data_IF_294553761543
#
_entry.id   IF_294553761543
#
_cell.length_a   1.000
_cell.length_b   1.000
_cell.length_c   1.000
_cell.angle_alpha   90.00
_cell.angle_beta   90.00
_cell.angle_gamma   90.00
#
_symmetry.space_group_name_H-M   'P 1'
#
loop_
_entity.id
_entity.type
_entity.pdbx_description
1 polymer ?
#
# COMPACT_ATOMS: atom_id res chain seq x y z
N UNK A 1 -16.22 20.93 6.13
CA UNK A 1 -15.94 20.22 6.96
C UNK A 1 -16.69 18.71 7.00
N UNK A 2 -17.89 19.41 7.52
CA UNK A 2 -19.08 18.57 7.24
C UNK A 2 -18.98 16.77 6.27
N UNK A 3 -19.09 17.45 5.16
CA UNK A 3 -18.79 16.11 4.25
C UNK A 3 -17.61 15.45 3.74
N UNK A 4 -16.89 15.88 4.18
CA UNK A 4 -15.41 15.38 4.19
C UNK A 4 -15.54 14.21 5.52
N UNK A 5 -15.72 14.75 6.69
CA UNK A 5 -16.35 13.66 7.92
C UNK A 5 -16.96 12.80 7.57
N UNK A 6 -17.93 12.82 7.49
CA UNK A 6 -19.42 12.38 6.53
C UNK A 6 -18.54 10.93 5.86
N UNK A 7 -17.78 11.45 4.40
CA UNK A 7 -17.34 10.72 3.60
C UNK A 7 -16.08 9.79 4.11
N UNK A 8 -15.31 9.67 5.95
CA UNK A 8 -14.41 9.30 5.80
C UNK A 8 -14.86 8.14 6.81
N UNK A 9 -15.89 8.59 7.06
CA UNK A 9 -16.86 7.86 8.33
C UNK A 9 -17.09 6.92 7.37
N UNK A 10 -17.89 6.94 6.22
CA UNK A 10 -18.82 5.86 5.20
C UNK A 10 -17.35 4.08 4.47
N UNK A 11 -17.12 5.92 4.15
CA UNK A 11 -15.70 4.73 3.71
C UNK A 11 -14.91 3.96 4.39
N UNK A 12 -14.50 4.55 5.92
CA UNK A 12 -13.89 3.49 6.76
C UNK A 12 -14.86 2.33 7.29
N UNK A 13 -15.95 2.51 7.52
CA UNK A 13 -16.98 1.47 7.64
C UNK A 13 -17.37 0.37 6.90
N UNK A 14 -17.28 0.98 5.35
CA UNK A 14 -17.22 -0.02 4.33
C UNK A 14 -16.18 -0.88 3.83
N UNK A 15 -14.85 -0.07 4.50
CA UNK A 15 -13.27 -0.97 4.69
C UNK A 15 -13.31 -1.81 5.31
N UNK A 16 -13.74 -1.03 6.55
CA UNK A 16 -13.65 -2.32 8.13
C UNK A 16 -14.48 -3.89 7.64
N UNK A 17 -15.14 -3.64 6.95
CA UNK A 17 -16.50 -4.88 6.34
C UNK A 17 -15.93 -6.01 5.43
N UNK A 18 -15.12 -4.67 4.27
CA UNK A 18 -14.71 -5.95 3.51
C UNK A 18 -13.37 -6.80 3.24
N UNK A 19 -12.04 -5.84 3.75
CA UNK A 19 -10.73 -5.85 4.09
C UNK A 19 -10.75 -6.32 5.33
N UNK A 20 -9.64 -7.22 5.13
CA UNK A 20 -9.40 -8.28 6.55
C UNK A 20 -7.99 -7.37 7.08
N UNK A 21 -7.19 -6.54 6.12
CA UNK A 21 -6.15 -5.70 6.37
C UNK A 21 -6.34 -4.39 7.38
N UNK A 22 -5.59 -3.76 7.40
CA UNK A 22 -5.83 -2.53 8.30
C UNK A 22 -5.91 -1.62 8.20
N UNK A 23 -6.99 -0.51 8.73
CA UNK A 23 -7.62 0.52 8.26
C UNK A 23 -7.15 1.73 9.37
N UNK A 24 -6.06 2.33 8.75
CA UNK A 24 -5.72 3.90 9.37
C UNK A 24 -6.34 4.78 8.42
N UNK A 25 -7.37 5.61 9.37
CA UNK A 25 -7.86 6.79 8.98
C UNK A 25 -7.89 7.93 10.26
N UNK A 26 -6.75 7.40 11.60
CA UNK A 26 -6.65 8.24 12.60
C UNK A 26 -5.55 9.59 12.18
N UNK A 27 -5.36 10.29 12.76
CA UNK A 27 -4.57 11.53 12.71
C UNK A 27 -2.97 11.51 12.63
N UNK A 28 -2.95 10.60 13.49
CA UNK A 28 -1.55 10.12 13.58
C UNK A 28 -0.33 8.96 12.39
N UNK A 29 -1.69 8.26 12.03
CA UNK A 29 -1.67 7.82 10.50
C UNK A 29 -1.20 8.46 9.56
N UNK A 30 -2.44 9.38 9.25
CA UNK A 30 -2.21 9.81 8.44
C UNK A 30 -1.41 10.93 7.83
N UNK A 31 -0.62 11.32 9.15
CA UNK A 31 0.81 12.24 9.26
C UNK A 31 2.08 11.54 8.71
N UNK A 32 2.00 10.11 9.30
CA UNK A 32 3.25 9.03 9.25
C UNK A 32 3.22 8.74 7.19
N UNK A 33 2.15 8.81 6.95
CA UNK A 33 2.10 8.59 4.93
C UNK A 33 2.03 9.53 4.65
N UNK A 34 2.14 11.02 5.04
CA UNK A 34 2.01 12.27 4.55
C UNK A 34 3.21 12.92 3.43
N UNK A 35 4.51 12.18 3.47
CA UNK A 35 5.46 12.20 3.28
C UNK A 35 6.57 11.00 3.12
N UNK A 36 7.25 11.27 2.16
CA UNK A 36 8.07 10.26 1.45
C UNK A 36 9.52 10.66 1.36
N UNK A 37 10.40 10.06 0.37
CA UNK A 37 11.90 10.72 0.85
C UNK A 37 12.56 11.99 0.21
N UNK A 38 11.13 12.48 -0.55
CA UNK A 38 10.96 13.57 -1.03
C UNK A 38 10.98 14.94 -0.31
N UNK A 39 10.74 16.26 -0.97
CA UNK A 39 10.63 17.67 -0.20
C UNK A 39 8.70 17.55 0.15
N UNK A 40 8.31 16.53 -0.99
CA UNK A 40 6.42 16.93 -0.71
C UNK A 40 6.42 16.36 0.29
N UNK A 41 4.88 17.20 0.64
CA UNK A 41 3.74 16.36 2.14
C UNK A 41 2.59 16.63 1.70
N UNK A 42 1.52 15.60 1.28
CA UNK A 42 0.29 15.67 1.30
C UNK A 42 -0.14 14.84 2.05
N UNK A 43 -1.01 15.01 3.08
CA UNK A 43 -1.51 14.82 3.96
C UNK A 43 -2.81 13.48 2.95
N UNK A 44 -2.90 12.11 2.69
CA UNK A 44 -4.13 11.20 2.86
C UNK A 44 -5.14 11.26 3.31
N UNK A 45 -6.02 10.63 2.68
CA UNK A 45 -7.96 10.60 3.47
C UNK A 45 -7.25 9.46 3.88
N UNK A 46 -6.78 8.73 4.12
CA UNK A 46 -6.48 7.82 5.15
C UNK A 46 -5.75 6.44 4.39
N UNK A 47 -5.29 5.54 5.27
CA UNK A 47 -4.54 4.11 4.76
C UNK A 47 -4.72 2.78 4.95
N UNK A 48 -4.84 2.16 3.94
CA UNK A 48 -5.24 1.01 4.25
C UNK A 48 -3.86 -0.20 4.03
N UNK A 49 -3.95 -1.48 4.47
CA UNK A 49 -2.72 -1.86 4.85
C UNK A 49 -3.32 -3.36 4.49
N UNK A 50 -3.52 -3.56 3.18
CA UNK A 50 -3.94 -5.31 2.91
C UNK A 50 -2.79 -6.17 3.56
N UNK A 51 -3.67 -7.23 3.99
CA UNK A 51 -3.15 -8.57 4.47
C UNK A 51 -2.93 -9.31 3.77
N UNK A 52 -3.99 -9.29 2.72
CA UNK A 52 -4.04 -10.81 1.43
C UNK A 52 -4.24 -9.79 0.26
N UNK A 53 -4.07 -11.15 -0.77
CA UNK A 53 -4.44 -10.45 -2.13
C UNK A 53 -5.97 -9.95 -2.07
N UNK A 54 -6.65 -10.43 -2.09
CA UNK A 54 -8.20 -10.40 -2.32
C UNK A 54 -9.00 -8.91 -1.43
N UNK A 55 -7.80 -8.53 -0.13
CA UNK A 55 -8.03 -7.45 -0.06
C UNK A 55 -7.99 -6.42 -0.76
N UNK A 56 -7.28 -6.30 -1.76
CA UNK A 56 -6.94 -5.76 -3.27
C UNK A 56 -8.26 -5.09 -3.60
N UNK A 57 -8.89 -6.31 -4.42
CA UNK A 57 -10.63 -6.35 -4.95
C UNK A 57 -11.27 -5.39 -4.08
N UNK A 58 -11.52 -5.42 -2.83
CA UNK A 58 -12.03 -5.19 -2.11
C UNK A 58 -12.01 -3.54 -1.99
N UNK A 59 -10.71 -3.46 -1.79
CA UNK A 59 -9.93 -1.93 -1.77
C UNK A 59 -10.59 -1.01 -2.77
N UNK A 60 -10.08 -1.95 -4.47
CA UNK A 60 -10.37 -1.28 -5.83
C UNK A 60 -12.09 -0.84 -5.12
N UNK A 61 -13.04 -1.77 -5.13
CA UNK A 61 -14.23 -2.12 -5.59
C UNK A 61 -14.90 -0.53 -4.23
N UNK A 62 -14.71 -0.71 -3.41
CA UNK A 62 -14.61 0.24 -1.83
C UNK A 62 -14.57 1.84 -2.55
N UNK A 63 -13.20 1.97 -3.10
CA UNK A 63 -12.74 3.42 -3.27
C UNK A 63 -13.71 3.48 -5.01
N UNK A 64 -14.00 2.88 -5.40
CA UNK A 64 -14.69 3.01 -6.61
C UNK A 64 -16.06 3.52 -6.00
N UNK A 65 -16.85 3.21 -5.61
CA UNK A 65 -18.13 3.44 -4.98
C UNK A 65 -18.26 4.50 -4.48
N UNK A 66 -17.10 5.20 -3.52
CA UNK A 66 -16.78 6.66 -2.98
C UNK A 66 -16.45 7.66 -3.50
N UNK A 67 -15.81 7.28 -5.01
CA UNK A 67 -15.13 7.83 -5.69
C UNK A 67 -13.71 8.19 -5.00
N UNK A 68 -13.31 7.42 -4.69
CA UNK A 68 -11.98 8.02 -3.78
C UNK A 68 -10.92 7.01 -4.62
N UNK A 69 -9.91 8.29 -4.99
CA UNK A 69 -8.56 8.06 -5.86
C UNK A 69 -7.93 7.17 -4.56
N UNK A 70 -6.93 6.51 -5.54
CA UNK A 70 -6.33 5.12 -4.68
C UNK A 70 -4.86 5.46 -5.25
N UNK A 71 -3.73 5.83 -3.96
CA UNK A 71 -2.62 5.70 -4.06
C UNK A 71 -1.43 4.29 -3.87
N UNK A 72 -0.91 3.48 -4.56
CA UNK A 72 0.12 2.21 -4.42
C UNK A 72 1.31 2.92 -3.36
N UNK A 73 1.62 2.45 -2.11
CA UNK A 73 2.85 2.88 -1.65
C UNK A 73 3.32 1.34 -1.27
N UNK A 74 5.01 1.49 -1.72
CA UNK A 74 5.97 0.50 -1.20
C UNK A 74 6.85 0.99 0.28
N UNK A 75 7.92 1.34 -0.20
CA UNK A 75 8.97 2.00 1.15
C UNK A 75 9.05 3.19 1.14
N UNK A 76 8.16 3.67 0.08
CA UNK A 76 8.38 5.17 0.33
C UNK A 76 9.34 6.08 0.14
N UNK A 77 10.21 5.21 -0.67
CA UNK A 77 11.68 5.89 -0.92
C UNK A 77 11.80 6.87 -1.86
N UNK A 78 10.36 7.49 -3.06
CA UNK A 78 10.53 7.96 -3.77
C UNK A 78 10.70 9.16 -3.59
N UNK A 79 12.03 10.04 -4.37
CA UNK A 79 12.39 11.17 -4.32
C UNK A 79 11.95 12.68 -4.73
N UNK A 80 10.15 12.11 -5.79
CA UNK A 80 9.46 12.67 -6.24
C UNK A 80 8.16 13.16 -6.17
N UNK A 81 7.83 12.66 -4.82
CA UNK A 81 6.64 12.66 -4.58
C UNK A 81 5.47 11.73 -5.01
N UNK A 82 5.74 10.52 -5.57
CA UNK A 82 5.01 9.64 -5.80
C UNK A 82 4.34 8.82 -5.34
N UNK A 83 4.82 8.50 -4.11
CA UNK A 83 3.89 8.04 -2.34
C UNK A 83 3.34 8.75 -1.66
N UNK A 84 3.13 10.02 -1.88
CA UNK A 84 2.19 10.88 -1.69
C UNK A 84 1.00 10.94 -2.42
N UNK A 85 -0.49 11.47 -2.01
CA UNK A 85 -1.45 12.14 -2.21
C UNK A 85 -2.39 12.09 -1.26
N UNK A 86 -3.40 13.01 -1.93
CA UNK A 86 -4.59 13.43 -1.25
C UNK A 86 -5.87 12.30 -0.84
N UNK A 87 -5.43 11.18 -1.73
CA UNK A 87 -6.27 10.03 -2.09
C UNK A 87 -6.01 9.08 -1.22
N UNK A 88 -6.86 7.70 -1.31
CA UNK A 88 -6.37 6.66 -0.03
C UNK A 88 -5.22 6.24 -0.44
N UNK A 89 -4.39 5.70 0.66
CA UNK A 89 -2.71 5.36 0.35
C UNK A 89 -3.26 3.78 0.66
N UNK A 90 -2.47 2.78 -0.08
CA UNK A 90 -2.46 1.21 0.19
C UNK A 90 -0.98 0.96 0.18
N UNK A 91 -0.85 0.34 1.16
CA UNK A 91 0.57 0.24 1.49
C UNK A 91 0.62 -1.70 1.71
N UNK A 92 1.46 -1.61 0.71
CA UNK A 92 1.88 -2.99 0.15
C UNK A 92 3.01 -3.78 1.28
N UNK A 93 3.48 -2.62 2.12
CA UNK A 93 4.99 -3.21 2.59
C UNK A 93 5.02 -3.93 3.91
N UNK A 94 3.82 -4.33 4.68
CA UNK A 94 3.50 -5.27 5.73
C UNK A 94 3.49 -6.48 5.92
N UNK A 95 2.62 -7.06 4.48
CA UNK A 95 2.05 -8.29 4.60
C UNK A 95 2.00 -8.63 3.01
N UNK A 96 2.01 -8.06 2.22
CA UNK A 96 2.17 -8.58 0.46
C UNK A 96 3.93 -8.35 0.21
N UNK A 97 4.38 -9.20 0.80
CA UNK A 97 6.48 -9.25 0.77
C UNK A 97 6.70 -10.61 0.49
N UNK A 98 6.37 -11.43 0.19
CA UNK A 98 6.53 -12.88 -0.10
C UNK A 98 7.13 -13.16 -1.91
N UNK A 99 7.95 -13.99 -1.89
CA UNK A 99 8.23 -14.36 -3.16
C UNK A 99 7.11 -16.06 -3.04
N UNK A 100 6.42 -15.69 -4.52
CA UNK A 100 5.80 -16.71 -4.84
C UNK A 100 5.88 -17.51 -5.11
N UNK A 101 7.06 -16.88 -6.57
CA UNK A 101 7.68 -18.20 -7.37
C UNK A 101 9.10 -18.08 -7.48
N UNK A 102 9.91 -19.05 -7.60
CA UNK A 102 11.51 -18.63 -8.52
C UNK A 102 11.99 -19.37 -9.25
N UNK A 103 12.50 -18.78 -10.35
CA UNK A 103 13.80 -20.15 -11.34
C UNK A 103 14.66 -19.43 -11.19
N UNK A 104 15.95 -20.42 -10.83
CA UNK A 104 17.30 -19.88 -11.03
C UNK A 104 17.39 -20.22 -12.22
N UNK A 105 17.56 -21.10 -12.91
CA UNK A 105 17.34 -22.19 -14.60
C UNK A 105 16.95 -20.83 -15.30
N UNK A 106 15.66 -20.13 -15.20
CA UNK A 106 15.01 -19.36 -16.32
C UNK A 106 15.52 -17.95 -15.71
N UNK A 107 15.58 -17.92 -14.79
CA UNK A 107 16.49 -16.30 -14.19
C UNK A 107 15.19 -15.53 -14.12
N UNK A 108 14.41 -15.88 -13.57
CA UNK A 108 13.38 -15.02 -13.43
C UNK A 108 12.35 -15.38 -11.51
N UNK A 109 11.65 -14.50 -11.14
CA UNK A 109 10.76 -14.35 -9.89
C UNK A 109 9.43 -13.49 -9.80
N UNK A 110 8.73 -14.02 -9.34
CA UNK A 110 7.51 -13.81 -8.75
C UNK A 110 7.15 -13.50 -7.53
N UNK A 111 7.05 -11.92 -7.28
CA UNK A 111 6.84 -11.37 -5.94
C UNK A 111 5.57 -10.36 -5.85
N UNK A 112 4.96 -10.73 -4.46
CA UNK A 112 4.03 -10.05 -3.66
C UNK A 112 4.83 -8.27 -3.96
N UNK A 113 3.95 -7.35 -3.94
CA UNK A 113 4.29 -5.93 -4.43
C UNK A 113 4.93 -5.14 -3.20
N UNK A 114 4.98 -5.79 -2.42
CA UNK A 114 5.81 -5.50 -0.95
C UNK A 114 7.18 -5.49 -1.04
N UNK A 115 7.67 -6.67 -1.32
CA UNK A 115 8.87 -7.16 -1.55
C UNK A 115 10.10 -6.55 -1.71
N UNK A 116 10.39 -6.25 -0.33
CA UNK A 116 11.68 -5.21 -0.37
C UNK A 116 12.95 -5.81 -0.93
N UNK A 117 13.88 -5.25 -2.23
CA UNK A 117 14.52 -5.36 -2.55
C UNK A 117 16.12 -6.37 -2.11
N UNK A 118 16.41 -5.78 -0.88
CA UNK A 118 17.58 -5.85 -0.62
C UNK A 118 17.24 -7.54 0.01
N UNK A 119 16.35 -7.98 0.92
CA UNK A 119 15.60 -9.21 1.13
C UNK A 119 15.68 -10.48 0.09
N UNK A 120 15.14 -9.57 -1.50
CA UNK A 120 15.06 -10.66 -2.58
C UNK A 120 16.26 -10.91 -3.20
N UNK A 121 17.48 -10.03 -3.06
CA UNK A 121 18.73 -10.18 -3.51
C UNK A 121 19.43 -11.12 -2.59
N UNK A 122 19.01 -11.09 -1.38
CA UNK A 122 19.54 -12.03 -0.42
C UNK A 122 19.20 -13.35 -0.50
N UNK A 123 17.61 -13.37 -0.89
CA UNK A 123 17.18 -15.25 -1.66
C UNK A 123 17.80 -15.47 -2.18
N UNK A 124 17.67 -14.78 -3.73
CA UNK A 124 18.12 -15.37 -4.67
C UNK A 124 19.67 -14.99 -5.13
N UNK A 125 20.58 -14.65 -3.79
CA UNK A 125 22.48 -14.43 -3.95
C UNK A 125 22.88 -16.19 -3.51
N UNK A 126 21.72 -16.67 -2.91
CA UNK A 126 22.00 -18.33 -2.77
C UNK A 126 22.52 -18.80 -4.21
N UNK A 127 21.62 -18.70 -5.10
CA UNK A 127 22.01 -19.00 -6.56
C UNK A 127 22.96 -18.47 -7.36
N UNK A 128 23.84 -17.72 -7.01
CA UNK A 128 24.62 -17.13 -7.71
C UNK A 128 23.98 -15.53 -8.38
N UNK A 129 22.08 -15.73 -8.24
CA UNK A 129 21.62 -14.62 -8.93
C UNK A 129 21.51 -12.88 -8.22
N UNK A 130 21.92 -12.01 -8.90
CA UNK A 130 21.10 -10.42 -8.19
C UNK A 130 19.65 -10.31 -8.91
#
# INVERSE_FOLDING_TARGET
MQKLLDLRQSLAHDLEKAVEGEIRLDPFSKTLYATDASIYQIEPLGVVVPRRPEDLLAIVEVARAHKVPLMGRGGGTSLAGQTVSPGLCVDFSKYLDRTEQFSAEERWVEVQPGKVLADLNREVGAHGLM
#
